data_IF_213899429006
#
_entry.id   IF_213899429006
#
_cell.length_a   1.000
_cell.length_b   1.000
_cell.length_c   1.000
_cell.angle_alpha   90.00
_cell.angle_beta   90.00
_cell.angle_gamma   90.00
#
_symmetry.space_group_name_H-M   'P 1'
#
loop_
_entity.id
_entity.type
_entity.pdbx_description
1 polymer ?
#
# COMPACT_ATOMS: atom_id res chain seq x y z
N UNK A 1 4.73 -17.63 3.23
CA UNK A 1 3.83 -18.47 1.87
C UNK A 1 3.27 -17.35 0.97
N UNK A 2 3.06 -17.82 -0.21
CA UNK A 2 2.83 -17.16 -1.20
C UNK A 2 1.37 -17.43 -2.01
N UNK A 3 0.75 -16.37 -2.11
CA UNK A 3 -0.70 -16.50 -3.11
C UNK A 3 -0.51 -15.45 -4.27
N UNK A 4 -0.82 -16.98 -5.39
CA UNK A 4 -1.29 -16.27 -6.59
C UNK A 4 -2.95 -15.70 -6.86
N UNK A 5 -2.94 -14.63 -7.79
CA UNK A 5 -3.96 -13.92 -7.54
C UNK A 5 -4.25 -13.21 -9.53
N UNK A 6 -5.04 -13.69 -10.05
CA UNK A 6 -5.40 -13.39 -11.56
C UNK A 6 -6.41 -12.27 -11.41
N UNK A 7 -6.55 -11.17 -12.16
CA UNK A 7 -7.07 -9.99 -12.22
C UNK A 7 -7.35 -9.51 -13.69
N UNK A 8 -8.72 -9.36 -14.23
CA UNK A 8 -8.36 -8.91 -15.55
C UNK A 8 -8.57 -7.18 -15.26
N UNK A 9 -7.93 -6.58 -16.96
CA UNK A 9 -7.63 -5.30 -17.03
C UNK A 9 -7.53 -5.26 -18.49
N UNK A 10 -8.41 -3.48 -17.95
CA UNK A 10 -8.21 -2.90 -19.55
C UNK A 10 -6.93 -3.25 -20.46
N UNK A 11 -6.79 -3.88 -21.57
CA UNK A 11 -5.82 -3.87 -22.39
C UNK A 11 -4.59 -2.99 -22.88
N UNK A 12 -5.30 -1.75 -22.23
CA UNK A 12 -4.29 -0.54 -22.44
C UNK A 12 -3.69 0.10 -21.15
N UNK A 13 -3.89 -0.64 -20.36
CA UNK A 13 -3.35 0.01 -18.61
C UNK A 13 -2.06 0.16 -19.17
N UNK A 14 -0.87 -1.24 -19.49
CA UNK A 14 0.47 -0.39 -19.26
C UNK A 14 0.68 0.33 -20.40
N UNK A 15 0.13 -0.05 -21.51
CA UNK A 15 0.67 1.23 -22.49
C UNK A 15 0.39 2.94 -21.95
N UNK A 16 -0.74 2.96 -21.74
CA UNK A 16 -1.20 4.59 -20.74
C UNK A 16 -0.34 4.74 -19.66
N UNK A 17 0.06 3.88 -18.69
CA UNK A 17 0.85 3.91 -17.51
C UNK A 17 2.58 3.93 -17.82
N UNK A 18 2.72 4.19 -19.24
CA UNK A 18 4.13 3.40 -19.63
C UNK A 18 4.82 3.05 -18.44
N UNK A 19 4.62 1.27 -17.97
CA UNK A 19 4.52 0.67 -16.97
C UNK A 19 5.20 -0.73 -17.84
N UNK A 20 5.67 -1.75 -16.95
CA UNK A 20 5.89 -3.10 -17.61
C UNK A 20 4.55 -3.73 -16.30
N UNK A 21 4.36 -5.40 -16.63
CA UNK A 21 3.53 -6.00 -15.12
C UNK A 21 3.83 -5.76 -13.71
N UNK A 22 5.01 -6.20 -13.79
CA UNK A 22 6.13 -6.19 -12.59
C UNK A 22 6.27 -4.74 -11.98
N UNK A 23 6.16 -4.08 -12.41
CA UNK A 23 6.49 -2.71 -12.28
C UNK A 23 4.77 -2.49 -11.06
N UNK A 24 4.03 -2.50 -12.08
CA UNK A 24 2.29 -2.44 -11.98
C UNK A 24 1.83 -3.21 -10.88
N UNK A 25 2.28 -4.06 -10.53
CA UNK A 25 1.85 -5.23 -9.92
C UNK A 25 1.83 -4.76 -8.42
N UNK A 26 3.98 -3.85 -8.65
CA UNK A 26 4.54 -3.31 -7.10
C UNK A 26 3.37 -2.27 -7.07
N UNK A 27 3.48 -1.19 -7.43
CA UNK A 27 2.48 0.04 -7.14
C UNK A 27 1.05 -0.65 -6.96
N UNK A 28 0.66 -0.86 -8.10
CA UNK A 28 -0.80 -1.70 -7.35
C UNK A 28 -0.50 -2.34 -5.71
N UNK A 29 -0.29 -3.03 -5.17
CA UNK A 29 0.14 -3.67 -3.87
C UNK A 29 0.39 -2.14 -2.74
N UNK A 30 1.38 -1.75 -3.43
CA UNK A 30 1.07 -0.37 -2.78
C UNK A 30 -0.05 0.38 -2.09
N UNK A 31 -0.61 0.49 -3.73
CA UNK A 31 -1.67 1.56 -3.66
C UNK A 31 -2.62 0.79 -2.89
N UNK A 32 -3.08 -0.22 -3.03
CA UNK A 32 -3.90 -1.16 -1.99
C UNK A 32 -3.68 -1.32 -0.60
N UNK A 33 -2.53 -1.23 -0.25
CA UNK A 33 -2.35 -1.74 1.09
C UNK A 33 -2.65 -0.29 2.09
N UNK A 34 -2.33 0.53 1.01
CA UNK A 34 -2.42 1.97 1.98
C UNK A 34 -4.01 2.20 2.72
N UNK A 35 -4.95 2.32 1.63
CA UNK A 35 -6.31 2.77 2.91
C UNK A 35 -6.83 1.16 3.87
N UNK A 36 -6.50 0.11 3.67
CA UNK A 36 -6.26 -0.87 4.81
C UNK A 36 -5.73 -0.19 6.10
N UNK A 37 -4.35 0.38 5.74
CA UNK A 37 -3.49 0.42 6.78
C UNK A 37 -3.72 1.77 7.80
N UNK A 38 -4.67 2.78 6.58
CA UNK A 38 -5.35 3.90 7.06
C UNK A 38 -6.36 4.33 8.24
N UNK A 39 -7.15 3.19 7.99
CA UNK A 39 -8.43 2.74 8.48
C UNK A 39 -8.32 1.82 9.39
N UNK A 40 -6.85 0.97 10.28
CA UNK A 40 -7.01 0.82 10.98
C UNK A 40 -7.19 -1.45 10.95
N UNK A 41 -7.58 -1.40 9.82
CA UNK A 41 -7.44 -3.00 9.36
C UNK A 41 -6.34 -4.07 9.23
N UNK A 42 -5.16 -2.99 8.56
CA UNK A 42 -4.05 -4.18 8.84
C UNK A 42 -3.24 -2.94 9.63
N UNK A 43 -1.73 -3.74 10.12
CA UNK A 43 -1.13 -3.28 11.09
C UNK A 43 0.11 -2.56 9.93
N UNK A 44 1.33 -1.44 10.06
CA UNK A 44 1.86 -1.05 9.07
C UNK A 44 3.05 -2.34 8.81
N UNK A 45 3.31 -3.13 9.46
CA UNK A 45 4.04 -4.24 9.07
C UNK A 45 3.50 -5.42 7.91
N UNK A 46 2.31 -5.38 8.67
CA UNK A 46 1.48 -6.08 7.10
C UNK A 46 1.37 -5.41 6.32
N UNK A 47 1.02 -4.04 6.49
CA UNK A 47 0.99 -3.30 4.88
C UNK A 47 2.38 -3.42 3.82
N UNK A 48 3.34 -3.00 4.97
CA UNK A 48 4.39 -3.37 4.07
C UNK A 48 5.23 -4.93 3.33
N UNK A 49 4.77 -5.74 4.21
CA UNK A 49 4.66 -6.78 3.55
C UNK A 49 3.62 -7.53 2.43
N UNK A 50 2.67 -6.65 2.65
CA UNK A 50 1.55 -7.22 1.42
C UNK A 50 2.09 -5.84 0.08
N UNK A 51 2.54 -4.72 0.34
CA UNK A 51 3.50 -4.16 -0.47
C UNK A 51 4.67 -4.54 -1.34
N UNK A 52 5.22 -5.67 -0.65
CA UNK A 52 6.34 -6.24 -1.04
C UNK A 52 7.72 -5.82 -0.79
N UNK A 53 7.50 -4.88 -0.20
CA UNK A 53 8.58 -3.60 0.60
C UNK A 53 9.17 -4.29 2.30
N UNK A 54 10.33 -3.12 2.29
CA UNK A 54 10.63 -3.06 3.85
C UNK A 54 9.82 -2.35 4.87
N UNK A 55 9.15 -2.44 6.17
CA UNK A 55 8.38 -1.25 6.26
C UNK A 55 8.96 0.04 6.50
N UNK A 56 10.42 0.25 6.27
CA UNK A 56 10.88 1.42 6.46
C UNK A 56 10.43 1.76 4.74
N UNK A 57 10.82 1.64 3.89
CA UNK A 57 10.01 1.48 2.49
C UNK A 57 8.39 2.15 2.19
N UNK A 58 8.49 1.25 3.35
CA UNK A 58 6.73 1.84 3.00
C UNK A 58 6.34 2.69 4.33
N UNK A 59 6.40 3.10 5.37
CA UNK A 59 6.45 4.84 6.05
C UNK A 59 6.88 5.78 4.78
N UNK A 60 8.21 5.63 4.19
CA UNK A 60 8.42 6.48 3.26
C UNK A 60 7.62 6.94 2.57
N UNK A 61 6.99 6.01 2.01
CA UNK A 61 5.98 6.14 0.23
C UNK A 61 4.47 6.77 1.00
N UNK A 62 4.07 6.41 2.72
CA UNK A 62 2.93 7.11 3.16
C UNK A 62 2.97 8.41 2.39
N UNK A 63 3.74 9.28 2.63
CA UNK A 63 4.01 11.00 2.25
C UNK A 63 3.50 10.57 0.88
N UNK A 64 3.79 10.16 -0.16
CA UNK A 64 3.11 9.95 -1.67
C UNK A 64 1.95 10.44 -1.79
N UNK A 65 1.21 9.92 -0.48
CA UNK A 65 -0.36 9.60 -0.51
C UNK A 65 -0.85 10.31 0.31
N UNK A 66 -0.21 11.07 1.31
CA UNK A 66 -1.13 11.83 2.14
C UNK A 66 -1.11 11.16 3.25
N UNK A 67 -0.94 10.08 3.92
CA UNK A 67 -1.61 9.44 4.74
C UNK A 67 -0.50 9.59 5.86
N UNK A 68 -1.28 9.81 6.93
CA UNK A 68 0.25 9.80 8.03
C UNK A 68 0.82 8.56 8.84
N UNK A 69 1.99 8.40 9.42
CA UNK A 69 2.58 7.02 9.55
C UNK A 69 1.72 6.48 10.68
N UNK A 70 1.12 7.52 11.57
CA UNK A 70 1.00 6.87 12.71
C UNK A 70 -0.55 6.59 12.56
N UNK A 71 -1.07 5.35 12.65
CA UNK A 71 -2.25 4.53 12.79
C UNK A 71 -3.18 4.84 13.93
N UNK A 72 -3.26 5.95 14.37
CA UNK A 72 -3.58 6.66 15.27
C UNK A 72 -4.67 7.57 15.37
N UNK A 73 -5.63 7.47 16.01
CA UNK A 73 -6.72 8.90 15.78
C UNK A 73 -6.30 10.06 16.73
N UNK A 74 -6.58 11.49 16.79
CA UNK A 74 -6.28 12.54 17.70
C UNK A 74 -6.94 12.52 18.77
N UNK A 75 -7.96 11.59 19.03
CA UNK A 75 -8.42 11.50 20.67
C UNK A 75 -8.02 10.35 21.14
N UNK A 76 -7.11 9.36 20.34
CA UNK A 76 -5.98 8.32 20.96
C UNK A 76 -4.66 9.18 21.48
N UNK A 77 -4.18 9.77 20.48
CA UNK A 77 -3.14 10.47 21.00
C UNK A 77 -3.31 11.42 22.02
N UNK A 78 -4.07 11.75 22.29
CA UNK A 78 -4.35 12.42 23.46
C UNK A 78 -4.90 12.05 25.45
N UNK A 79 -5.01 10.79 24.47
CA UNK A 79 -5.75 9.68 25.86
C UNK A 79 -4.12 9.24 26.74
N UNK A 80 -3.01 9.36 26.10
CA UNK A 80 -1.65 8.96 26.41
C UNK A 80 -0.94 9.64 26.88
#
# INVERSE_FOLDING_TARGET
>A
MSVQLTIDLPEDVFPILRTHPDTFVKEMRLAAARPWFEIGQISQAKAAELAGISRQQFINNLSRFQVSPIQMTSEELWRN
#
